data_IF_795182386244
#
_entry.id   IF_795182386244
#
_cell.length_a   1.000
_cell.length_b   1.000
_cell.length_c   1.000
_cell.angle_alpha   90.00
_cell.angle_beta   90.00
_cell.angle_gamma   90.00
#
_symmetry.space_group_name_H-M   'P 1'
#
loop_
_entity.id
_entity.type
_entity.pdbx_description
1 polymer ?
#
# COMPACT_ATOMS: atom_id res chain seq x y z
N UNK A 1 11.41 -2.50 -7.47
CA UNK A 1 11.19 -1.78 -6.17
C UNK A 1 9.88 -2.08 -5.46
N UNK A 2 9.97 -1.89 -4.20
CA UNK A 2 8.62 -2.44 -3.33
C UNK A 2 7.71 -1.27 -2.99
N UNK A 3 6.55 -1.62 -2.89
CA UNK A 3 5.65 -0.41 -2.52
C UNK A 3 4.99 -1.17 -1.54
N UNK A 4 4.75 -0.34 -0.15
CA UNK A 4 4.22 -0.90 0.70
C UNK A 4 3.22 -0.20 1.23
N UNK A 5 2.10 -1.33 1.81
CA UNK A 5 0.60 -0.72 2.03
C UNK A 5 0.79 -0.57 3.34
N UNK A 6 -0.45 0.56 3.40
CA UNK A 6 -0.66 1.28 5.02
C UNK A 6 -0.57 0.01 6.02
N UNK A 7 -1.52 -0.89 6.11
CA UNK A 7 -1.55 -2.14 6.70
C UNK A 7 0.05 -2.13 7.30
N UNK A 8 1.01 -2.76 6.80
CA UNK A 8 2.43 -2.93 6.66
C UNK A 8 2.84 -1.78 7.42
N UNK A 9 2.73 -0.58 7.16
CA UNK A 9 3.25 0.95 8.25
C UNK A 9 2.64 1.03 9.53
N UNK A 10 1.54 0.45 9.31
CA UNK A 10 0.91 0.98 11.08
C UNK A 10 1.32 -0.35 11.86
N UNK A 11 1.43 -1.11 11.27
CA UNK A 11 2.01 -2.22 12.19
C UNK A 11 2.96 -2.33 12.86
N UNK A 12 3.89 -1.72 11.71
CA UNK A 12 5.53 -1.28 12.08
C UNK A 12 5.80 -0.72 13.44
N UNK A 13 4.99 0.54 12.59
CA UNK A 13 4.70 1.70 14.06
C UNK A 13 4.27 1.22 15.72
N UNK A 14 3.10 0.72 15.54
CA UNK A 14 2.39 0.21 16.35
C UNK A 14 3.50 -1.23 17.25
N UNK A 15 4.74 -1.60 16.45
CA UNK A 15 5.65 -2.74 17.18
C UNK A 15 4.84 -4.06 16.90
N UNK A 16 4.13 -4.05 16.01
CA UNK A 16 3.59 -5.52 16.12
C UNK A 16 4.62 -6.28 15.46
N UNK A 17 4.77 -7.67 15.91
CA UNK A 17 5.28 -8.58 14.98
C UNK A 17 4.72 -9.31 13.94
N UNK A 18 4.59 -9.09 12.68
CA UNK A 18 4.34 -10.34 12.04
C UNK A 18 5.52 -10.61 10.38
N UNK A 19 4.62 -11.43 9.78
CA UNK A 19 5.05 -11.51 8.56
C UNK A 19 6.08 -10.59 7.72
N UNK A 20 5.04 -9.69 7.34
CA UNK A 20 4.94 -8.16 6.46
C UNK A 20 5.87 -7.53 7.34
N UNK A 21 5.54 -6.90 8.22
CA UNK A 21 6.25 -5.90 9.31
C UNK A 21 7.71 -6.22 9.74
N UNK A 22 7.63 -7.91 9.82
CA UNK A 22 9.49 -8.54 10.09
C UNK A 22 10.15 -8.02 8.53
N UNK A 23 9.77 -8.21 7.35
CA UNK A 23 10.19 -7.87 6.24
C UNK A 23 10.41 -6.41 5.65
N UNK A 24 9.54 -5.63 6.54
CA UNK A 24 9.67 -4.01 6.64
C UNK A 24 11.00 -4.00 7.63
N UNK A 25 10.99 -4.12 8.55
CA UNK A 25 12.39 -4.42 9.35
C UNK A 25 13.82 -4.76 8.63
N UNK A 26 13.78 -5.96 8.08
CA UNK A 26 14.90 -6.03 6.71
C UNK A 26 14.95 -4.94 6.02
N UNK A 27 13.98 -4.56 5.68
CA UNK A 27 14.42 -3.61 4.20
C UNK A 27 14.84 -2.10 4.80
N UNK A 28 14.75 -1.62 5.79
CA UNK A 28 15.19 -0.89 7.11
C UNK A 28 16.58 -0.90 7.26
N UNK A 29 16.85 -2.06 8.07
CA UNK A 29 17.99 -2.59 8.56
C UNK A 29 18.87 -2.78 7.27
N UNK A 30 18.45 -2.67 6.20
CA UNK A 30 19.35 -3.12 4.89
C UNK A 30 19.59 -2.10 4.16
N UNK A 31 19.20 -1.04 4.48
CA UNK A 31 18.46 0.56 3.76
C UNK A 31 18.31 -0.07 2.11
N UNK A 32 17.20 -0.62 2.10
CA UNK A 32 16.42 -1.16 0.96
C UNK A 32 15.51 -0.36 0.63
N UNK A 33 15.55 0.58 -0.62
CA UNK A 33 14.75 1.86 -0.99
C UNK A 33 13.34 1.14 -0.81
N UNK A 34 12.22 1.89 -0.34
CA UNK A 34 10.88 1.23 -0.59
C UNK A 34 10.19 2.57 -1.45
N UNK A 35 8.46 1.95 -1.82
CA UNK A 35 7.68 3.75 -2.25
C UNK A 35 6.88 3.57 -1.47
N UNK A 36 5.93 4.64 -1.21
CA UNK A 36 4.61 4.38 -0.79
C UNK A 36 3.52 5.57 -1.71
N UNK A 37 2.48 5.50 -1.67
CA UNK A 37 1.45 5.96 -2.28
C UNK A 37 1.02 7.25 -1.42
N UNK A 38 0.40 8.39 -1.33
CA UNK A 38 -0.23 9.59 -1.12
C UNK A 38 -1.15 9.00 -0.48
N UNK A 39 -2.01 8.34 -0.36
CA UNK A 39 -2.77 7.44 0.32
C UNK A 39 -2.51 6.75 1.21
N UNK A 40 -1.87 6.13 1.10
CA UNK A 40 -1.06 5.77 2.01
C UNK A 40 -0.10 6.47 3.49
N UNK A 41 0.42 7.72 3.21
CA UNK A 41 0.67 8.56 3.36
C UNK A 41 -0.56 9.20 4.29
N UNK A 42 -1.72 9.53 3.86
CA UNK A 42 -3.03 10.47 4.40
C UNK A 42 -3.17 8.86 5.69
N UNK A 43 -3.36 8.15 4.73
CA UNK A 43 -3.93 6.92 6.53
C UNK A 43 -3.18 6.72 7.34
N UNK A 44 -1.57 6.71 7.31
CA UNK A 44 -0.99 6.77 8.12
C UNK A 44 -0.74 7.94 9.65
N UNK A 45 -1.25 9.23 8.73
CA UNK A 45 -0.87 10.18 9.37
C UNK A 45 -2.27 10.51 10.08
N UNK A 46 -3.01 10.23 9.52
CA UNK A 46 -4.94 10.13 10.25
C UNK A 46 -4.62 9.49 11.78
N UNK A 47 -3.74 8.19 11.24
CA UNK A 47 -3.57 7.42 12.86
C UNK A 47 -2.95 8.04 13.93
N UNK A 48 -2.44 9.22 13.97
CA UNK A 48 -1.17 10.12 15.15
C UNK A 48 -2.16 10.20 15.92
N UNK A 49 -1.87 9.99 17.31
CA UNK A 49 -2.72 9.79 18.12
C UNK A 49 -2.18 11.60 19.11
N UNK A 50 -1.30 12.29 18.50
CA UNK A 50 -0.73 13.62 18.95
C UNK A 50 -0.07 14.32 17.74
N UNK A 51 0.24 15.88 18.04
CA UNK A 51 0.47 16.65 16.89
C UNK A 51 1.74 16.40 17.26
N UNK A 52 2.51 15.45 17.72
CA UNK A 52 4.22 15.58 18.04
C UNK A 52 4.17 13.95 16.96
N UNK A 53 3.46 13.42 17.45
CA UNK A 53 3.22 11.74 16.56
C UNK A 53 3.42 12.22 15.24
N UNK A 54 1.91 13.17 14.48
CA UNK A 54 1.72 13.47 13.43
C UNK A 54 3.29 13.87 12.53
N UNK A 55 3.91 14.89 13.42
CA UNK A 55 5.01 15.54 12.85
C UNK A 55 6.14 14.31 12.35
N UNK A 56 6.85 13.61 13.66
CA UNK A 56 7.55 12.95 13.00
C UNK A 56 7.23 12.03 12.45
N UNK A 57 5.77 11.27 12.00
CA UNK A 57 5.61 10.54 11.08
C UNK A 57 5.43 11.05 9.83
N UNK A 58 5.31 12.48 9.79
CA UNK A 58 4.87 13.22 8.47
C UNK A 58 6.53 13.38 8.13
N UNK A 59 7.40 14.01 8.70
CA UNK A 59 9.18 14.51 8.25
C UNK A 59 9.59 12.73 8.19
N UNK A 60 9.28 12.09 8.71
CA UNK A 60 10.02 10.89 8.10
C UNK A 60 9.65 9.86 6.84
N UNK A 61 8.20 9.94 6.39
CA UNK A 61 7.65 9.85 5.52
C UNK A 61 7.38 10.50 4.32
N UNK A 62 7.69 11.72 4.65
CA UNK A 62 8.03 12.90 3.46
C UNK A 62 9.06 12.33 2.55
N UNK A 63 10.16 11.69 3.20
CA UNK A 63 11.35 11.50 2.54
C UNK A 63 11.46 10.24 1.91
N UNK A 64 10.40 9.51 1.85
CA UNK A 64 10.40 8.32 1.00
C UNK A 64 9.96 8.45 -0.43
N UNK A 65 9.86 7.28 -1.33
CA UNK A 65 9.58 7.45 -2.85
C UNK A 65 8.14 7.66 -2.79
N UNK A 66 7.38 8.27 -3.27
CA UNK A 66 6.26 8.21 -3.94
C UNK A 66 6.09 7.85 -5.09
N UNK A 67 4.77 7.40 -5.02
CA UNK A 67 4.13 6.52 -6.22
C UNK A 67 3.01 7.17 -6.25
N UNK A 68 2.70 7.43 -7.73
CA UNK A 68 1.38 8.26 -7.86
C UNK A 68 0.65 7.17 -9.15
N UNK A 69 -1.00 7.60 -8.97
CA UNK A 69 -1.71 6.99 -10.41
C UNK A 69 -0.57 7.90 -11.86
N UNK A 70 -0.57 6.86 -12.75
CA UNK A 70 -0.19 7.33 -14.44
C UNK A 70 -1.11 8.51 -14.38
N UNK A 71 -2.15 8.36 -14.34
CA UNK A 71 -3.27 9.07 -15.04
C UNK A 71 -4.03 9.64 -14.06
N UNK A 72 -4.59 11.06 -14.42
CA UNK A 72 -5.32 11.68 -13.07
C UNK A 72 -6.89 10.99 -12.93
N UNK A 73 -7.49 10.35 -14.17
CA UNK A 73 -8.68 9.79 -14.52
C UNK A 73 -8.48 8.41 -14.61
N UNK A 74 -7.74 8.24 -16.02
CA UNK A 74 -7.79 6.45 -16.45
C UNK A 74 -7.29 5.55 -15.23
N UNK A 75 -6.46 5.82 -14.44
CA UNK A 75 -6.04 5.02 -13.39
C UNK A 75 -6.96 4.55 -12.50
N UNK A 76 -7.72 5.54 -12.04
CA UNK A 76 -8.76 5.56 -11.33
C UNK A 76 -10.23 4.43 -12.09
N UNK A 77 -10.38 4.48 -13.35
CA UNK A 77 -11.18 3.59 -13.99
C UNK A 77 -10.41 2.07 -14.00
N UNK A 78 -9.35 2.36 -14.22
CA UNK A 78 -8.98 1.02 -14.25
C UNK A 78 -8.50 0.37 -12.47
N UNK A 79 -8.55 1.25 -11.56
CA UNK A 79 -8.86 0.82 -10.44
C UNK A 79 -10.37 0.25 -9.68
N UNK A 80 -11.01 0.52 -10.52
CA UNK A 80 -12.64 0.62 -10.76
C UNK A 80 -12.91 -0.88 -11.37
N UNK A 81 -12.37 -0.92 -12.17
CA UNK A 81 -12.15 -2.66 -13.23
C UNK A 81 -11.57 -3.57 -12.34
N UNK A 82 -10.62 -3.23 -11.50
CA UNK A 82 -10.33 -4.29 -10.45
C UNK A 82 -11.12 -4.90 -9.71
N UNK A 83 -11.78 -3.73 -9.12
CA UNK A 83 -13.12 -4.47 -8.15
C UNK A 83 -13.98 -4.99 -9.19
N UNK A 84 -14.43 -4.54 -10.17
CA UNK A 84 -15.71 -5.38 -11.13
C UNK A 84 -14.95 -6.54 -11.36
N UNK A 85 -13.73 -6.44 -12.01
CA UNK A 85 -13.65 -7.69 -12.58
C UNK A 85 -13.32 -9.46 -11.53
N UNK A 86 -13.10 -8.52 -10.02
CA UNK A 86 -12.80 -9.08 -9.16
C UNK A 86 -14.42 -10.12 -8.53
N UNK A 87 -15.29 -8.99 -8.25
CA UNK A 87 -16.61 -9.10 -7.86
C UNK A 87 -17.42 -10.62 -9.06
N UNK A 88 -16.88 -10.17 -10.24
CA UNK A 88 -17.50 -11.30 -11.46
C UNK A 88 -17.08 -12.60 -11.16
N UNK A 89 -15.83 -12.73 -10.39
CA UNK A 89 -15.07 -14.29 -9.89
C UNK A 89 -15.65 -14.27 -8.62
N UNK A 90 -16.48 -13.97 -8.44
CA UNK A 90 -16.61 -14.16 -6.66
C UNK A 90 -16.48 -13.10 -5.38
N UNK A 91 -15.24 -12.58 -5.90
CA UNK A 91 -14.15 -12.14 -4.26
C UNK A 91 -14.86 -10.39 -4.95
N UNK A 92 -15.42 -10.34 -3.37
CA UNK A 92 -15.68 -9.00 -3.13
C UNK A 92 -14.67 -8.06 -2.70
N UNK A 93 -14.10 -6.90 -2.80
CA UNK A 93 -12.62 -5.90 -2.54
C UNK A 93 -13.43 -5.18 -1.25
N UNK A 94 -13.24 -5.42 -0.08
CA UNK A 94 -13.97 -4.35 1.35
C UNK A 94 -13.54 -2.88 0.85
N UNK A 95 -12.35 -2.55 0.32
CA UNK A 95 -12.22 -1.12 0.04
C UNK A 95 -11.57 -0.95 -1.32
N UNK A 96 -12.40 0.36 -1.57
CA UNK A 96 -11.69 1.24 -2.72
C UNK A 96 -10.13 1.62 -2.72
N UNK A 97 -9.61 1.87 -1.90
CA UNK A 97 -8.12 2.20 -1.78
C UNK A 97 -7.81 1.03 -1.99
N UNK A 98 -7.81 -0.04 -1.72
CA UNK A 98 -7.17 -1.23 -2.01
C UNK A 98 -7.00 -1.39 -3.73
N UNK A 99 -7.55 -1.64 -4.16
CA UNK A 99 -8.05 -1.54 -5.48
C UNK A 99 -7.12 -0.43 -6.23
N UNK A 100 -6.89 0.65 -5.83
CA UNK A 100 -6.15 1.88 -6.28
C UNK A 100 -4.96 1.89 -5.63
N UNK A 101 -4.40 1.24 -4.70
CA UNK A 101 -3.09 1.06 -4.48
C UNK A 101 -2.46 -0.02 -5.21
N UNK A 102 -3.82 -1.26 -5.27
CA UNK A 102 -3.18 -2.54 -6.42
C UNK A 102 -2.47 -1.99 -7.85
N UNK A 103 -3.48 -0.85 -8.43
CA UNK A 103 -3.63 -0.12 -9.41
C UNK A 103 -1.83 0.20 -9.64
N UNK A 104 -2.06 1.34 -8.85
CA UNK A 104 -0.53 1.87 -9.05
C UNK A 104 0.50 1.10 -8.82
N UNK A 105 0.52 0.14 -8.29
CA UNK A 105 1.46 -1.08 -8.26
C UNK A 105 1.94 -1.34 -9.32
N UNK A 106 0.55 -1.92 -9.89
CA UNK A 106 0.88 -2.84 -11.44
C UNK A 106 1.27 -1.37 -12.55
N UNK A 107 0.81 -0.43 -12.76
CA UNK A 107 1.13 0.81 -13.72
C UNK A 107 2.73 1.03 -12.91
N UNK A 108 3.17 0.92 -12.43
CA UNK A 108 4.57 0.92 -12.27
C UNK A 108 5.82 -0.32 -12.37
N UNK A 109 5.16 -1.49 -12.16
CA UNK A 109 6.36 -2.52 -11.63
C UNK A 109 6.42 -2.63 -10.93
N UNK A 110 5.74 -2.57 -9.77
CA UNK A 110 6.12 -3.01 -8.29
C UNK A 110 5.36 -4.31 -7.78
N UNK A 111 6.03 -4.91 -6.67
CA UNK A 111 6.25 -5.78 -5.96
C UNK A 111 5.60 -4.88 -4.74
N UNK A 112 4.03 -5.33 -4.01
CA UNK A 112 3.40 -5.25 -3.03
C UNK A 112 3.76 -5.92 -1.47
N UNK A 113 4.05 -4.62 -0.78
CA UNK A 113 3.94 -5.58 0.50
C UNK A 113 3.07 -5.23 1.44
N UNK A 114 1.72 -6.03 1.85
CA UNK A 114 0.90 -5.81 2.22
C UNK A 114 0.78 -7.08 3.80
N UNK A 115 -0.15 -6.50 4.61
CA UNK A 115 -0.99 -7.43 5.37
C UNK A 115 -2.48 -7.59 5.52
N UNK A 116 -2.77 -7.97 3.97
CA UNK A 116 -4.83 -7.90 3.97
C UNK A 116 -5.12 -8.65 3.15
N UNK A 117 -5.21 -9.20 3.62
CA UNK A 117 -6.42 -10.47 2.81
C UNK A 117 -6.88 -10.31 1.38
N UNK A 118 -7.19 -9.15 1.01
CA UNK A 118 -8.02 -8.72 0.11
C UNK A 118 -6.73 -8.58 -0.93
N UNK A 119 -5.49 -8.17 -1.06
CA UNK A 119 -4.46 -8.16 -1.54
C UNK A 119 -4.54 -9.59 -2.02
N UNK A 120 -4.23 -10.61 -1.11
CA UNK A 120 -3.82 -12.24 -1.67
C UNK A 120 -5.04 -12.52 -2.59
N UNK A 121 -6.19 -12.03 -2.12
CA UNK A 121 -7.28 -12.46 -3.02
C UNK A 121 -7.46 -12.15 -4.73
N UNK A 122 -6.89 -10.72 -4.83
CA UNK A 122 -7.06 -9.99 -6.07
C UNK A 122 -5.85 -10.15 -7.27
N UNK A 123 -4.64 -10.75 -6.39
CA UNK A 123 -3.16 -10.92 -6.91
C UNK A 123 -3.63 -11.40 -8.30
N UNK A 124 -3.99 -13.22 -7.93
CA UNK A 124 -4.33 -13.97 -9.29
C UNK A 124 -5.36 -13.49 -9.90
N UNK A 125 -5.87 -13.00 -9.86
CA UNK A 125 -6.74 -12.34 -11.07
C UNK A 125 -6.57 -11.27 -11.52
N UNK A 126 -5.74 -10.14 -11.24
CA UNK A 126 -4.94 -9.11 -11.83
C UNK A 126 -3.46 -9.17 -12.22
N UNK A 127 -3.17 -9.86 -11.85
CA UNK A 127 -1.61 -10.55 -11.82
C UNK A 127 -0.73 -9.46 -10.85
N UNK A 128 -1.22 -9.03 -9.49
CA UNK A 128 -0.35 -8.07 -9.49
C UNK A 128 1.09 -9.11 -8.62
N UNK A 129 1.97 -8.49 -8.22
CA UNK A 129 3.33 -9.54 -7.84
C UNK A 129 2.98 -8.43 -6.20
N UNK A 130 3.12 -10.05 -5.64
CA UNK A 130 3.17 -9.76 -4.16
C UNK A 130 4.45 -10.24 -3.36
#
# INVERSE_FOLDING_TARGET
>A
MILVDTSVLIDLFQGVSNYPANIMRKLLAHKVPFGICSVTYQEVLQGASSEEEFEVLRDYLICQRFFYPQDAVRSYAEAARIYFVCRKKGVTIRSTIDCLIAQIAMENGLYLLHNDKDFEVMAPIIGLHL
#
